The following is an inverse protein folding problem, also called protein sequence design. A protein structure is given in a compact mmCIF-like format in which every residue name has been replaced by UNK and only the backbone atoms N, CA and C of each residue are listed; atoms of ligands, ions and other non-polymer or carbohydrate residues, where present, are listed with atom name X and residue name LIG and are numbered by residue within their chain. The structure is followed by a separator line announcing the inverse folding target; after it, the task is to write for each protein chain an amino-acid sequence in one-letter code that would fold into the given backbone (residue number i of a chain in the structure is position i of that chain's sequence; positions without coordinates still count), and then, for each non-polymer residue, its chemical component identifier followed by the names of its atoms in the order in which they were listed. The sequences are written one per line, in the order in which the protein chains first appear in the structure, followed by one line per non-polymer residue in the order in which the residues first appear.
data_IF_206780924007
#
_entry.id   IF_206780924007
#
_cell.length_a   1.000
_cell.length_b   1.000
_cell.length_c   1.000
_cell.angle_alpha   90.00
_cell.angle_beta   90.00
_cell.angle_gamma   90.00
#
_symmetry.space_group_name_H-M   'P 1'
#
loop_
_entity.id
_entity.type
_entity.pdbx_description
1 polymer ?
#
# COMPACT_ATOMS: atom_id res chain seq x y z
N UNK A 1 -21.95 1.70 -22.90
CA UNK A 1 -21.21 0.57 -22.93
C UNK A 1 -19.85 1.08 -23.39
N UNK A 2 -19.84 1.48 -24.60
CA UNK A 2 -18.83 2.16 -25.69
C UNK A 2 -17.89 2.63 -24.53
N UNK A 3 -18.04 3.67 -23.76
CA UNK A 3 -17.11 4.59 -23.39
C UNK A 3 -15.91 3.67 -22.03
N UNK A 4 -16.44 2.85 -21.08
CA UNK A 4 -15.67 2.17 -20.62
C UNK A 4 -15.16 1.19 -21.22
N UNK A 5 -15.57 0.68 -21.81
CA UNK A 5 -14.43 -0.57 -23.18
C UNK A 5 -13.11 0.14 -23.40
N UNK A 6 -13.39 1.17 -24.40
CA UNK A 6 -12.70 2.17 -24.50
C UNK A 6 -11.50 2.77 -23.60
N UNK A 7 -11.89 2.79 -22.60
CA UNK A 7 -11.05 3.31 -21.46
C UNK A 7 -10.47 1.99 -21.07
N UNK A 8 -10.58 0.94 -20.74
CA UNK A 8 -10.00 -0.45 -20.76
C UNK A 8 -9.08 -0.85 -21.78
N UNK A 9 -9.35 -0.76 -23.19
CA UNK A 9 -8.18 -0.68 -23.65
C UNK A 9 -6.91 0.43 -23.84
N UNK A 10 -7.33 1.52 -23.59
CA UNK A 10 -6.54 2.48 -23.51
C UNK A 10 -5.44 2.67 -22.13
N UNK A 11 -5.69 1.29 -21.02
CA UNK A 11 -4.93 0.74 -20.26
C UNK A 11 -3.09 0.65 -20.54
N UNK A 12 -2.52 1.57 -19.75
CA UNK A 12 -0.58 0.42 -20.53
C UNK A 12 -0.78 -0.65 -19.74
N UNK A 13 -0.75 -1.25 -19.64
CA UNK A 13 -0.90 -2.83 -19.65
C UNK A 13 0.75 -3.34 -18.87
N UNK A 14 1.93 -3.21 -20.14
CA UNK A 14 2.71 -3.54 -19.23
C UNK A 14 3.42 -2.50 -18.62
N UNK A 15 2.66 -1.37 -18.01
CA UNK A 15 3.06 -0.84 -16.74
C UNK A 15 2.37 -1.08 -15.57
N UNK A 16 1.14 -1.33 -16.02
CA UNK A 16 0.22 -2.36 -14.63
C UNK A 16 0.66 -3.06 -13.89
N UNK A 17 0.94 -3.88 -14.60
CA UNK A 17 1.03 -5.70 -14.10
C UNK A 17 2.49 -5.45 -13.30
N UNK A 18 3.79 -4.84 -13.38
CA UNK A 18 4.78 -4.85 -12.65
C UNK A 18 4.20 -4.03 -11.54
N UNK A 19 3.96 -2.79 -11.05
CA UNK A 19 3.13 -2.00 -10.34
C UNK A 19 2.35 -2.79 -9.28
N UNK A 20 1.31 -3.75 -10.08
CA UNK A 20 0.79 -4.50 -9.34
C UNK A 20 1.23 -5.51 -8.66
N UNK A 21 2.16 -6.14 -8.84
CA UNK A 21 3.62 -7.18 -8.39
C UNK A 21 3.70 -6.88 -7.26
N UNK A 22 4.59 -5.11 -7.09
CA UNK A 22 5.31 -4.38 -6.74
C UNK A 22 4.47 -4.07 -5.35
N UNK A 23 3.13 -3.88 -5.42
CA UNK A 23 2.05 -3.58 -4.38
C UNK A 23 1.71 -5.35 -3.35
N UNK A 24 1.70 -5.87 -4.26
CA UNK A 24 1.30 -7.44 -3.65
C UNK A 24 2.33 -7.74 -2.40
N UNK A 25 4.08 -7.30 -2.96
CA UNK A 25 5.30 -8.00 -2.33
C UNK A 25 5.08 -6.64 -0.92
N UNK A 26 4.70 -5.44 -1.31
CA UNK A 26 4.92 -4.51 -0.32
C UNK A 26 4.01 -5.16 1.01
N UNK A 27 2.68 -5.72 0.71
CA UNK A 27 1.81 -6.13 1.54
C UNK A 27 2.25 -7.68 2.11
N UNK A 28 2.50 -8.27 1.39
CA UNK A 28 2.98 -9.64 2.02
C UNK A 28 4.49 -9.78 2.68
N UNK A 29 4.96 -9.27 2.57
CA UNK A 29 6.57 -9.78 2.78
C UNK A 29 7.07 -9.44 4.62
N UNK A 30 5.86 -7.90 4.67
CA UNK A 30 5.83 -7.81 6.49
C UNK A 30 5.35 -8.97 6.84
N UNK A 31 4.57 -9.11 6.59
CA UNK A 31 3.56 -10.18 7.12
C UNK A 31 4.49 -11.73 7.29
N UNK A 32 4.94 -12.03 6.06
CA UNK A 32 5.47 -13.06 5.94
C UNK A 32 7.12 -13.20 6.66
N UNK A 33 8.34 -12.20 6.87
CA UNK A 33 8.88 -11.85 7.51
C UNK A 33 8.71 -11.86 9.07
N UNK A 34 7.75 -11.94 9.18
CA UNK A 34 7.32 -11.52 10.58
C UNK A 34 6.68 -13.42 11.39
N UNK A 35 5.76 -13.80 10.32
CA UNK A 35 5.37 -15.53 10.64
C UNK A 35 6.56 -16.18 10.80
N UNK A 36 7.50 -16.09 9.41
CA UNK A 36 8.32 -17.01 9.08
C UNK A 36 9.57 -17.32 10.58
N UNK A 37 9.29 -15.97 11.19
CA UNK A 37 9.87 -15.72 13.10
C UNK A 37 9.24 -16.63 13.98
N UNK A 38 7.89 -17.14 13.52
CA UNK A 38 6.86 -17.55 14.62
C UNK A 38 6.97 -19.26 14.32
N UNK A 39 6.28 -19.69 12.81
CA UNK A 39 6.32 -20.29 12.70
C UNK A 39 6.47 -21.36 11.38
N UNK A 40 6.90 -22.58 10.94
CA UNK A 40 6.87 -23.12 9.65
C UNK A 40 6.41 -23.41 9.25
N UNK A 41 5.51 -22.06 8.51
CA UNK A 41 4.04 -21.96 7.90
C UNK A 41 4.37 -22.97 6.51
N UNK A 42 3.47 -23.94 6.03
CA UNK A 42 3.23 -24.25 5.20
C UNK A 42 2.11 -23.21 4.23
N UNK A 43 2.03 -23.12 3.22
CA UNK A 43 1.16 -22.45 2.47
C UNK A 43 -0.18 -22.86 2.09
N UNK A 44 -1.10 -22.44 3.64
CA UNK A 44 -2.67 -23.19 3.30
C UNK A 44 -3.45 -22.65 2.32
N UNK A 45 -3.87 -23.51 1.43
CA UNK A 45 -5.13 -23.30 0.42
C UNK A 45 -6.61 -22.13 0.93
N UNK A 46 -6.45 -22.21 2.52
CA UNK A 46 -7.53 -20.99 2.87
C UNK A 46 -6.88 -19.91 2.71
N UNK A 47 -5.72 -19.22 2.08
CA UNK A 47 -5.25 -18.19 1.87
C UNK A 47 -5.58 -17.73 0.25
N UNK A 48 -6.20 -18.53 -0.49
CA UNK A 48 -6.39 -18.47 -2.18
C UNK A 48 -7.27 -17.34 -1.96
N UNK A 49 -8.85 -16.71 -1.16
CA UNK A 49 -9.24 -16.08 -1.37
C UNK A 49 -9.20 -14.86 -0.73
N UNK A 50 -8.07 -14.82 -0.21
CA UNK A 50 -6.83 -13.56 0.42
C UNK A 50 -6.08 -12.70 -0.68
N UNK A 51 -5.63 -13.80 -1.25
CA UNK A 51 -4.76 -13.59 -2.67
C UNK A 51 -5.21 -13.06 -3.90
N UNK A 52 -6.36 -13.14 -4.12
CA UNK A 52 -7.16 -12.73 -4.67
C UNK A 52 -7.75 -11.36 -4.38
N UNK A 53 -8.26 -11.17 -3.36
CA UNK A 53 -8.32 -10.09 -2.63
C UNK A 53 -6.69 -9.12 -2.84
N UNK A 54 -6.32 -9.62 -2.62
CA UNK A 54 -4.81 -8.55 -2.82
C UNK A 54 -4.74 -8.41 -3.85
N UNK A 55 -4.78 -8.85 -5.28
CA UNK A 55 -4.52 -8.91 -6.37
C UNK A 55 -5.75 -8.08 -7.32
N UNK A 56 -6.99 -7.91 -6.57
CA UNK A 56 -7.79 -6.87 -6.69
C UNK A 56 -7.39 -5.24 -6.23
N UNK A 57 -7.27 -5.66 -4.71
CA UNK A 57 -6.69 -4.29 -4.16
C UNK A 57 -5.62 -3.76 -4.72
N UNK A 58 -4.36 -4.11 -5.00
CA UNK A 58 -3.65 -3.88 -6.06
C UNK A 58 -3.65 -3.33 -7.26
N UNK A 59 -4.12 -4.08 -7.74
CA UNK A 59 -4.88 -3.76 -9.29
C UNK A 59 -5.97 -2.00 -9.29
N UNK A 60 -6.84 -1.99 -8.02
CA UNK A 60 -7.24 -0.69 -7.39
C UNK A 60 -6.48 0.21 -7.48
N UNK A 61 -5.23 0.37 -6.86
CA UNK A 61 -4.89 1.35 -6.36
C UNK A 61 -3.83 1.55 -8.01
N UNK A 62 -3.28 0.79 -8.61
CA UNK A 62 -2.59 1.30 -10.04
C UNK A 62 -3.61 1.92 -10.66
N UNK A 63 -4.86 1.11 -11.10
CA UNK A 63 -5.36 2.10 -11.89
C UNK A 63 -6.06 3.70 -11.21
N UNK A 64 -6.14 3.68 -10.03
CA UNK A 64 -6.47 5.00 -9.62
C UNK A 64 -4.84 6.11 -9.23
N UNK A 65 -4.54 5.58 -9.41
CA UNK A 65 -2.84 6.54 -9.66
C UNK A 65 -2.78 6.81 -11.05
N UNK A 66 -3.25 5.73 -12.19
CA UNK A 66 -3.07 6.28 -13.72
C UNK A 66 -3.58 7.37 -14.24
N UNK A 67 -5.23 7.29 -12.89
CA UNK A 67 -5.84 8.25 -13.46
C UNK A 67 -6.27 9.42 -12.43
N UNK A 68 -5.17 9.64 -12.07
CA UNK A 68 -5.29 10.89 -11.03
C UNK A 68 -6.63 10.54 -9.37
N UNK A 69 -6.43 9.59 -9.23
CA UNK A 69 -6.95 8.81 -8.00
C UNK A 69 -8.81 8.89 -8.28
N UNK A 70 -9.24 9.37 -9.63
CA UNK A 70 -10.46 8.94 -10.10
C UNK A 70 -10.82 8.28 -11.41
N UNK A 71 -11.23 7.44 -11.05
CA UNK A 71 -11.53 6.43 -12.71
C UNK A 71 -12.80 5.71 -12.18
N UNK A 72 -13.95 6.01 -13.32
CA UNK A 72 -14.86 5.53 -13.10
C UNK A 72 -14.57 3.45 -13.53
N UNK A 73 -13.13 3.52 -13.62
CA UNK A 73 -13.20 1.92 -14.29
C UNK A 73 -12.45 1.31 -12.70
N UNK A 74 -12.37 1.49 -12.27
CA UNK A 74 -12.28 1.24 -10.50
C UNK A 74 -13.32 0.67 -9.87
N UNK A 75 -14.54 1.46 -10.34
CA UNK A 75 -15.58 0.95 -9.52
C UNK A 75 -16.01 -0.69 -9.93
N UNK A 76 -16.15 -1.30 -10.64
CA UNK A 76 -15.97 -2.83 -10.79
C UNK A 76 -15.20 -3.63 -9.99
N UNK A 77 -14.04 -2.81 -10.10
CA UNK A 77 -12.37 -3.83 -9.68
C UNK A 77 -12.53 -3.33 -7.23
N UNK A 78 -13.38 -2.20 -7.42
CA UNK A 78 -14.10 -2.10 -5.47
C UNK A 78 -14.67 -2.97 -5.61
N UNK A 79 -15.43 -3.13 -6.35
CA UNK A 79 -16.85 -3.84 -5.93
C UNK A 79 -16.52 -5.58 -5.34
N UNK A 80 -15.74 -5.78 -6.79
CA UNK A 80 -15.21 -7.20 -6.59
C UNK A 80 -14.31 -7.50 -5.30
N UNK A 81 -13.34 -6.19 -4.90
CA UNK A 81 -12.66 -5.97 -3.47
C UNK A 81 -13.57 -6.44 -2.45
N UNK A 82 -14.51 -5.56 -2.42
CA UNK A 82 -15.76 -5.61 -1.40
C UNK A 82 -15.98 -7.36 -1.17
N UNK A 83 -16.92 -7.91 -2.33
CA UNK A 83 -17.41 -9.21 -2.33
C UNK A 83 -15.98 -10.14 -1.76
N UNK A 84 -14.98 -9.94 -1.98
CA UNK A 84 -13.91 -11.05 -1.50
C UNK A 84 -13.47 -10.67 -0.09
N UNK A 85 -13.66 -9.36 -0.18
CA UNK A 85 -13.63 -8.91 1.99
C UNK A 85 -15.07 -10.38 2.55
N UNK A 86 -15.56 -10.72 2.28
CA UNK A 86 -16.34 -11.56 2.59
C UNK A 86 -15.73 -13.25 2.61
N UNK A 87 -14.73 -13.44 1.68
CA UNK A 87 -14.69 -14.60 2.47
C UNK A 87 -13.67 -14.97 3.68
N UNK A 88 -13.35 -13.54 4.28
CA UNK A 88 -12.77 -13.65 5.77
C UNK A 88 -13.76 -14.47 6.71
N UNK A 89 -15.38 -14.54 6.67
CA UNK A 89 -16.44 -14.73 7.30
C UNK A 89 -16.17 -16.25 7.20
N UNK A 90 -15.42 -17.24 6.21
CA UNK A 90 -15.23 -18.88 5.84
C UNK A 90 -14.50 -19.04 7.25
N UNK A 91 -13.72 -18.59 7.65
CA UNK A 91 -12.89 -18.81 9.11
C UNK A 91 -13.57 -18.01 10.61
N UNK A 92 -15.14 -17.26 10.53
CA UNK A 92 -15.71 -17.29 11.71
C UNK A 92 -15.73 -15.63 12.20
N UNK A 93 -14.79 -15.19 11.47
CA UNK A 93 -13.92 -13.98 11.83
C UNK A 93 -14.45 -12.81 11.45
N UNK A 94 -15.86 -12.23 12.34
CA UNK A 94 -16.27 -10.74 11.79
C UNK A 94 -15.31 -9.52 12.07
N UNK A 95 -14.41 -9.83 12.53
CA UNK A 95 -13.06 -8.78 12.64
C UNK A 95 -12.38 -8.70 11.24
N UNK A 96 -11.84 -9.97 11.01
CA UNK A 96 -10.79 -10.39 9.90
C UNK A 96 -12.01 -9.77 8.41
N UNK A 97 -13.15 -9.48 8.40
CA UNK A 97 -14.31 -9.28 7.40
C UNK A 97 -14.00 -7.84 7.57
N UNK A 98 -14.68 -6.98 8.98
CA UNK A 98 -14.41 -5.68 9.16
C UNK A 98 -13.44 -4.60 8.78
N UNK A 99 -11.62 -5.59 8.64
CA UNK A 99 -10.58 -5.09 8.20
C UNK A 99 -10.38 -5.52 6.79
N UNK A 100 -10.69 -6.00 6.26
CA UNK A 100 -11.02 -6.40 4.84
C UNK A 100 -11.63 -5.57 4.20
N UNK A 101 -12.90 -4.89 4.69
CA UNK A 101 -14.01 -4.36 3.91
C UNK A 101 -13.42 -3.03 4.45
N UNK A 102 -12.55 -2.00 5.06
CA UNK A 102 -11.98 -1.28 5.51
C UNK A 102 -11.36 -0.19 4.04
N UNK A 103 -10.69 -0.97 3.46
CA UNK A 103 -8.85 -0.75 2.63
C UNK A 103 -10.23 -0.48 1.30
N UNK A 104 -11.15 -1.39 0.59
CA UNK A 104 -11.67 -0.65 -0.15
C UNK A 104 -12.95 0.11 -0.54
N UNK A 105 -12.93 0.53 1.26
CA UNK A 105 -14.39 1.85 1.49
C UNK A 105 -13.69 3.05 1.73
N UNK A 106 -12.31 2.67 1.76
CA UNK A 106 -11.26 4.06 2.07
C UNK A 106 -11.21 4.40 0.54
N UNK A 107 -10.84 3.27 -0.04
CA UNK A 107 -10.43 3.53 -1.71
C UNK A 107 -12.07 4.29 -2.48
N UNK A 108 -13.39 3.55 -2.10
CA UNK A 108 -14.14 4.36 -2.65
C UNK A 108 -14.17 5.78 -1.98
N UNK A 109 -14.34 6.21 -0.62
CA UNK A 109 -14.60 7.77 -0.32
C UNK A 109 -13.40 8.58 -0.80
N UNK A 110 -11.68 8.18 -1.14
CA UNK A 110 -10.79 9.11 -1.88
C UNK A 110 -11.53 9.24 -3.40
N UNK A 111 -12.17 8.07 -3.89
CA UNK A 111 -12.33 8.20 -5.37
C UNK A 111 -13.68 9.14 -5.66
N UNK A 112 -14.55 9.04 -4.60
CA UNK A 112 -15.43 10.33 -4.82
C UNK A 112 -15.67 11.51 -4.74
N UNK A 113 -14.22 12.02 -4.17
CA UNK A 113 -13.73 13.07 -2.96
C UNK A 113 -14.02 13.41 -1.99
N UNK A 114 -14.43 12.77 -0.94
CA UNK A 114 -15.04 13.03 0.37
C UNK A 114 -14.12 12.98 1.19
N UNK A 115 -12.55 12.11 0.98
CA UNK A 115 -11.30 12.37 1.79
C UNK A 115 -10.11 12.59 0.98
N UNK A 116 -10.73 13.76 -0.10
CA UNK A 116 -9.86 14.03 -0.88
C UNK A 116 -9.70 15.61 -0.76
N UNK A 117 -10.46 16.11 0.51
CA UNK A 117 -10.28 17.73 0.64
C UNK A 117 -9.91 17.57 2.28
N UNK A 118 -9.23 17.88 2.87
CA UNK A 118 -7.74 17.84 2.24
C UNK A 118 -7.14 17.04 1.77
N UNK A 119 -6.20 17.15 0.80
CA UNK A 119 -5.59 15.87 0.07
C UNK A 119 -4.62 15.08 1.11
N UNK A 120 -3.90 15.51 2.33
CA UNK A 120 -3.26 15.34 3.27
C UNK A 120 -4.32 14.01 4.54
N UNK A 121 -5.54 14.12 4.24
CA UNK A 121 -6.66 12.95 4.71
C UNK A 121 -6.95 12.11 3.94
N UNK A 122 -6.76 12.03 2.57
CA UNK A 122 -6.58 11.00 2.07
C UNK A 122 -5.58 10.21 2.15
N UNK A 123 -4.12 10.99 2.03
CA UNK A 123 -3.08 10.51 2.12
C UNK A 123 -2.97 9.58 3.68
N UNK A 124 -3.11 9.75 4.37
CA UNK A 124 -3.28 10.10 6.03
C UNK A 124 -4.01 7.94 5.82
N UNK A 125 -5.67 8.40 5.59
CA UNK A 125 -6.79 7.20 5.33
C UNK A 125 -6.13 6.10 4.89
N UNK A 126 -5.05 6.61 3.23
CA UNK A 126 -5.15 5.57 2.42
C UNK A 126 -3.96 4.48 3.41
N UNK A 127 -2.88 5.56 3.94
CA UNK A 127 -1.82 4.93 4.63
C UNK A 127 -1.86 3.98 6.04
N UNK A 128 -3.02 4.23 6.37
CA UNK A 128 -3.34 3.77 7.82
C UNK A 128 -3.95 2.66 7.13
N UNK A 129 -5.15 2.28 5.95
CA UNK A 129 -5.99 1.14 5.48
C UNK A 129 -4.69 0.05 4.83
N UNK A 130 -4.17 0.49 4.33
CA UNK A 130 -3.17 0.10 3.58
C UNK A 130 -1.95 -0.91 4.58
N UNK A 131 -1.24 -0.05 5.12
CA UNK A 131 -0.51 -0.69 6.43
C UNK A 131 -1.06 -1.41 7.53
N UNK A 132 -2.19 -1.44 7.74
CA UNK A 132 -3.20 -2.18 9.09
C UNK A 132 -4.21 -3.11 8.54
N UNK A 133 -4.78 -2.82 7.48
CA UNK A 133 -6.17 -3.66 6.94
C UNK A 133 -5.35 -5.09 6.55
N UNK A 134 -4.77 -5.30 5.78
CA UNK A 134 -4.46 -6.41 4.67
C UNK A 134 -3.25 -6.87 5.61
N UNK A 135 -1.75 -6.61 6.16
CA UNK A 135 -1.04 -7.08 6.69
C UNK A 135 -1.98 -7.58 8.00
N UNK A 136 -2.20 -7.11 8.78
CA UNK A 136 -2.86 -7.94 9.95
C UNK A 136 -3.64 -8.70 9.80
N UNK A 137 -4.84 -8.56 8.52
CA UNK A 137 -5.42 -9.97 8.41
C UNK A 137 -4.86 -11.18 8.03
N UNK A 138 -3.64 -10.84 7.33
CA UNK A 138 -2.77 -11.69 6.54
C UNK A 138 -2.27 -12.88 8.15
N UNK A 139 -0.96 -11.35 9.02
CA UNK A 139 -0.53 -12.31 10.17
C UNK A 139 -1.92 -13.04 10.81
N UNK A 140 -3.22 -12.20 10.74
CA UNK A 140 -3.62 -13.25 11.86
C UNK A 140 -4.73 -14.33 11.38
N UNK A 141 -4.63 -14.57 10.01
CA UNK A 141 -4.69 -15.63 9.25
C UNK A 141 -3.58 -16.71 9.06
N UNK A 142 -2.78 -16.67 9.41
CA UNK A 142 -1.42 -17.52 9.19
C UNK A 142 -0.88 -17.75 10.64
N UNK A 143 -1.04 -16.86 11.53
CA UNK A 143 -0.44 -17.44 12.77
C UNK A 143 -1.87 -17.42 14.21
N UNK A 144 -3.13 -17.41 13.79
CA UNK A 144 -4.09 -17.16 14.35
C UNK A 144 -4.52 -16.37 14.93
N UNK A 145 -2.94 -15.25 15.54
CA UNK A 145 -3.48 -14.34 16.32
C UNK A 145 -2.38 -13.02 15.80
N UNK A 146 -2.94 -12.12 16.31
CA UNK A 146 -1.62 -10.74 16.24
C UNK A 146 -1.70 -9.51 17.73
N UNK A 147 -0.14 -10.03 17.89
CA UNK A 147 0.66 -9.42 18.74
C UNK A 147 0.44 -8.27 18.53
N UNK A 148 0.63 -7.57 20.22
CA UNK A 148 0.99 -5.99 19.91
C UNK A 148 2.44 -5.60 19.37
N UNK A 149 3.24 -6.45 19.60
CA UNK A 149 4.70 -6.00 18.84
C UNK A 149 4.58 -5.66 17.22
N UNK A 150 3.64 -6.33 16.92
CA UNK A 150 3.62 -6.59 15.50
C UNK A 150 3.11 -4.92 14.85
N UNK A 151 1.99 -5.01 15.64
CA UNK A 151 1.30 -3.55 15.41
C UNK A 151 2.30 -2.81 15.57
N UNK A 152 3.41 -2.34 16.75
CA UNK A 152 4.58 -1.66 16.65
C UNK A 152 5.26 -1.30 15.31
N UNK A 153 5.58 -2.60 15.10
CA UNK A 153 6.65 -3.23 13.97
C UNK A 153 5.93 -2.60 12.20
N UNK A 154 4.60 -2.10 12.26
CA UNK A 154 3.97 -1.73 11.21
C UNK A 154 4.42 -0.37 11.20
N UNK A 155 4.47 0.52 11.98
CA UNK A 155 4.90 2.19 11.98
C UNK A 155 5.73 2.38 11.16
N UNK A 156 7.09 1.59 10.92
CA UNK A 156 7.82 1.74 10.30
C UNK A 156 7.35 1.42 8.77
N UNK A 157 6.39 0.33 7.94
CA UNK A 157 6.07 0.61 7.31
C UNK A 157 5.25 1.61 6.92
N UNK A 158 4.22 2.26 7.88
CA UNK A 158 3.44 3.10 7.84
C UNK A 158 3.76 4.64 7.49
N UNK A 159 5.12 4.90 8.34
CA UNK A 159 5.90 6.14 7.78
C UNK A 159 6.44 5.86 6.52
N UNK A 160 7.31 4.70 5.42
CA UNK A 160 7.24 4.52 4.65
C UNK A 160 6.33 5.14 3.46
N UNK A 161 5.82 3.37 3.64
CA UNK A 161 4.07 4.39 2.77
C UNK A 161 3.84 5.86 2.72
N UNK A 162 3.44 6.43 3.40
CA UNK A 162 3.21 7.81 4.12
C UNK A 162 3.94 8.11 3.26
N UNK A 163 5.09 8.34 2.95
CA UNK A 163 6.41 9.31 2.39
C UNK A 163 6.11 9.14 0.97
N UNK A 164 6.46 7.81 0.54
CA UNK A 164 6.49 7.56 -1.07
C UNK A 164 4.26 8.02 -1.59
N UNK A 165 4.01 7.78 -1.00
CA UNK A 165 2.62 8.50 -1.15
C UNK A 165 1.66 9.88 -1.48
N UNK A 166 2.89 10.52 -1.18
CA UNK A 166 2.66 12.05 -1.01
C UNK A 166 2.65 12.46 -2.45
N UNK A 167 3.67 12.03 -3.29
CA UNK A 167 3.60 11.91 -4.43
C UNK A 167 2.05 12.17 -5.60
N UNK A 168 1.48 10.87 -5.39
CA UNK A 168 -0.04 10.45 -6.06
C UNK A 168 -1.35 11.70 -5.62
N UNK A 169 -1.05 11.82 -3.97
CA UNK A 169 -1.72 12.54 -2.98
C UNK A 169 -1.46 14.03 -2.99
N UNK A 170 -0.57 14.47 -3.25
CA UNK A 170 0.00 16.19 -2.90
C UNK A 170 0.64 16.33 -4.08
N UNK A 171 0.48 16.34 -5.28
CA UNK A 171 1.49 16.52 -6.75
C UNK A 171 0.90 17.75 -7.26
N UNK A 172 -0.24 18.08 -6.73
CA UNK A 172 -0.93 19.30 -7.34
C UNK A 172 -1.00 20.73 -5.88
N UNK A 173 -0.49 19.89 -4.45
CA UNK A 173 -0.89 21.28 -3.67
C UNK A 173 0.56 22.04 -3.35
N UNK A 174 0.55 23.19 -3.19
CA UNK A 174 1.16 24.50 -3.08
C UNK A 174 1.99 24.03 -2.06
N UNK A 175 1.93 23.51 -0.72
CA UNK A 175 2.34 22.32 0.33
C UNK A 175 3.37 21.03 -0.05
N UNK A 176 3.49 20.74 -1.40
CA UNK A 176 4.15 19.68 -2.09
C UNK A 176 5.44 19.21 -0.75
N UNK A 177 6.25 20.26 -1.40
CA UNK A 177 7.44 20.01 -0.37
C UNK A 177 7.48 19.59 0.80
N UNK A 178 6.73 21.02 1.78
CA UNK A 178 6.81 20.70 2.86
C UNK A 178 6.56 19.34 3.75
N UNK A 179 5.22 18.75 2.76
CA UNK A 179 4.61 17.41 3.10
C UNK A 179 5.33 16.52 2.91
N UNK A 180 6.20 16.50 1.57
CA UNK A 180 7.20 15.16 2.19
C UNK A 180 8.24 15.30 2.90
N UNK A 181 8.97 16.95 3.08
CA UNK A 181 9.73 16.52 4.05
C UNK A 181 9.84 16.31 5.47
N UNK A 182 8.08 16.48 5.85
CA UNK A 182 7.75 16.44 6.87
C UNK A 182 7.85 15.19 7.13
N UNK A 183 7.24 14.04 6.32
CA UNK A 183 6.62 12.56 6.04
C UNK A 183 8.19 11.80 5.59
N UNK A 184 9.12 12.38 5.47
CA UNK A 184 10.46 12.33 4.83
C UNK A 184 11.19 11.72 6.42
N UNK A 185 11.33 12.81 7.05
CA UNK A 185 11.77 13.06 8.36
C UNK A 185 11.06 11.91 9.51
N UNK A 186 9.63 11.89 9.48
CA UNK A 186 8.83 10.98 10.09
C UNK A 186 9.31 9.52 9.50
N UNK A 187 9.68 9.23 8.67
CA UNK A 187 9.94 7.47 8.47
C UNK A 187 11.68 7.34 8.37
N UNK A 188 12.19 8.35 8.32
CA UNK A 188 13.46 8.14 8.89
C UNK A 188 13.71 8.47 10.72
N UNK A 189 12.86 8.60 11.02
CA UNK A 189 12.72 8.67 12.31
C UNK A 189 12.42 7.51 13.28
N UNK A 190 11.52 6.71 12.35
CA UNK A 190 10.80 5.79 12.73
C UNK A 190 11.66 4.65 12.10
N UNK A 191 12.21 4.48 10.88
CA UNK A 191 13.60 3.83 10.76
C UNK A 191 14.70 4.06 12.15
N UNK A 192 14.83 4.46 12.83
CA UNK A 192 15.80 4.94 13.23
C UNK A 192 15.59 4.31 14.61
N UNK A 193 14.23 4.06 15.00
CA UNK A 193 13.77 3.19 16.05
C UNK A 193 14.47 1.72 15.93
N UNK A 194 14.54 1.15 14.91
CA UNK A 194 14.94 -0.13 14.93
C UNK A 194 16.22 0.01 15.00
N UNK A 195 16.86 -1.27 15.17
CA UNK A 195 18.26 -1.88 14.90
C UNK A 195 18.77 -0.64 13.89
N UNK A 196 19.88 -0.31 13.87
CA UNK A 196 20.69 -0.15 13.02
C UNK A 196 21.83 -0.93 12.33
N UNK A 197 21.26 -1.59 11.34
CA UNK A 197 21.61 -2.73 10.76
C UNK A 197 22.16 -1.99 9.04
N UNK A 198 22.77 -2.57 8.34
CA UNK A 198 23.49 -2.00 7.02
C UNK A 198 22.34 -1.71 6.53
N UNK A 199 21.37 -2.82 6.09
CA UNK A 199 19.93 -2.85 5.16
C UNK A 199 19.61 -1.36 5.42
N UNK A 200 18.84 -1.39 6.76
CA UNK A 200 18.16 0.13 7.66
C UNK A 200 19.18 1.40 7.13
N UNK A 201 20.24 1.46 7.25
CA UNK A 201 21.49 2.43 6.29
C UNK A 201 20.98 2.97 5.06
N UNK A 202 21.00 1.90 4.51
CA UNK A 202 20.83 1.75 2.77
C UNK A 202 19.37 2.39 2.85
N UNK A 203 18.88 1.95 3.56
CA UNK A 203 17.25 2.50 3.23
C UNK A 203 16.83 4.09 3.42
N UNK A 204 17.57 4.01 4.24
CA UNK A 204 17.49 5.36 4.69
C UNK A 204 18.19 6.73 3.43
N UNK A 205 19.22 5.87 2.62
CA UNK A 205 19.58 6.55 2.18
C UNK A 205 18.92 6.58 0.65
N UNK A 206 17.94 5.30 0.46
CA UNK A 206 17.25 5.26 -0.72
C UNK A 206 16.37 6.68 -0.77
N UNK A 207 15.48 6.60 1.01
CA UNK A 207 14.71 7.44 1.28
C UNK A 207 14.67 9.43 0.67
N UNK A 208 16.01 9.38 0.91
CA UNK A 208 16.60 11.11 0.96
C UNK A 208 17.43 11.13 -0.67
N UNK A 209 17.32 10.00 -1.01
CA UNK A 209 17.87 10.01 -3.10
C UNK A 209 16.46 10.14 -3.47
N UNK A 210 15.92 9.05 -3.20
CA UNK A 210 13.83 9.37 -3.93
C UNK A 210 13.62 10.72 -3.74
N UNK A 211 14.00 11.30 -2.45
CA UNK A 211 13.06 12.90 -2.20
C UNK A 211 13.42 13.37 -3.33
N UNK A 212 15.01 13.69 -3.28
CA UNK A 212 15.96 14.28 -4.67
C UNK A 212 15.22 13.79 -5.77
N UNK A 213 15.05 13.04 -6.49
CA UNK A 213 14.35 12.99 -7.58
C UNK A 213 13.43 13.20 -7.95
N UNK A 214 12.25 12.80 -6.94
CA UNK A 214 10.74 13.14 -6.93
C UNK A 214 10.55 14.59 -7.16
N UNK A 215 11.63 15.69 -6.49
CA UNK A 215 11.78 17.06 -6.48
C UNK A 215 12.03 17.20 -8.09
N UNK A 216 12.95 16.86 -8.54
CA UNK A 216 13.48 17.21 -9.32
C UNK A 216 12.42 16.81 -10.98
N UNK A 217 11.38 16.03 -10.87
CA UNK A 217 10.62 15.54 -11.79
C UNK A 217 9.18 15.63 -11.76
N UNK A 218 8.86 16.46 -13.36
CA UNK A 218 7.37 16.64 -13.09
C UNK A 218 6.35 15.45 -13.72
N UNK A 219 6.71 14.78 -14.44
CA UNK A 219 5.97 13.54 -14.78
C UNK A 219 5.88 12.50 -14.33
N UNK A 220 4.50 12.67 -13.68
CA UNK A 220 3.79 11.77 -12.60
C UNK A 220 4.00 10.52 -13.23
N UNK A 221 3.28 10.14 -14.46
CA UNK A 221 3.84 8.56 -14.76
C UNK A 221 4.74 7.88 -14.76
N UNK A 222 6.18 8.71 -14.68
CA UNK A 222 7.38 8.23 -15.30
C UNK A 222 7.53 8.04 -13.84
N UNK A 223 7.14 8.76 -12.70
CA UNK A 223 7.49 8.78 -11.24
C UNK A 223 6.70 7.57 -10.52
N UNK A 224 5.87 7.19 -11.41
CA UNK A 224 5.11 6.79 -10.60
C UNK A 224 5.98 4.96 -10.37
N UNK A 225 6.14 4.21 -11.37
CA UNK A 225 7.08 3.36 -11.29
C UNK A 225 8.05 3.33 -10.51
N UNK A 226 8.92 4.08 -10.87
CA UNK A 226 10.16 4.50 -9.93
C UNK A 226 9.42 4.59 -8.11
N UNK A 227 8.58 5.20 -8.25
CA UNK A 227 8.17 5.34 -6.71
C UNK A 227 7.70 4.01 -6.13
N UNK A 228 7.07 3.43 -6.47
CA UNK A 228 6.54 2.05 -6.17
C UNK A 228 7.71 1.01 -6.06
N UNK A 229 8.52 1.10 -7.17
CA UNK A 229 9.86 0.08 -7.08
C UNK A 229 10.86 0.43 -5.97
N UNK A 230 10.97 1.90 -5.44
CA UNK A 230 11.83 1.87 -4.36
C UNK A 230 11.12 2.31 -3.27
N UNK A 231 9.71 2.04 -3.00
CA UNK A 231 9.00 1.98 -2.05
C UNK A 231 9.46 0.72 -1.36
N UNK A 232 8.85 -0.35 -2.53
CA UNK A 232 9.03 -1.51 -1.90
C UNK A 232 10.23 -1.96 -1.60
N UNK A 233 11.80 -1.74 -2.27
CA UNK A 233 13.79 -1.70 -1.96
C UNK A 233 13.15 -1.45 -0.30
N UNK A 234 12.47 -0.22 -0.42
CA UNK A 234 12.93 0.58 1.62
C UNK A 234 12.28 -0.59 2.28
N UNK A 235 10.84 -1.19 1.87
CA UNK A 235 10.52 -1.73 2.65
C UNK A 235 11.34 -3.11 3.38
N UNK A 236 11.83 -3.78 1.84
CA UNK A 236 12.05 -5.31 2.16
C UNK A 236 13.45 -4.75 3.21
N UNK A 237 14.07 -3.91 2.36
CA UNK A 237 15.61 -3.24 3.48
C UNK A 237 15.43 -2.75 5.06
N UNK A 238 14.10 -2.63 4.85
CA UNK A 238 13.40 -2.10 5.91
C UNK A 238 13.26 -3.33 7.46
N UNK A 239 12.75 -4.67 6.71
CA UNK A 239 12.66 -5.51 7.42
C UNK A 239 13.25 -6.89 7.38
N UNK A 240 14.73 -6.45 6.52
CA UNK A 240 15.52 -7.28 6.22
C UNK A 240 16.00 -7.96 7.60
N UNK A 241 16.02 -9.07 8.55
CA UNK A 241 16.35 -9.42 9.64
C UNK A 241 17.60 -10.42 9.39
#
# INVERSE_FOLDING_TARGET
MNKLAAQWRAINWPLIIPNVIVQMICWSYVPLAYAVGISTTSFKIHLAPLFIYELLAAFTIVIMYEHHLRSALNLPVLLATVIFSFSGLWNGNVLLVALLVLFPLTMLLIQTGMLDRPAETGLIAYSLTFCFSIPIALVRLTTGFVAASYIQDLLPLFAIVLFYQTVPFVSHNNHRMLDQVITGIFAIACLCLRSLKLPVIVAVIIIVVSWFIMQQRDDLDKQMALVSFTEMLVIILTYWS
#
